data_IF_352046655099
#
_entry.id   IF_352046655099
#
_cell.length_a   1.000
_cell.length_b   1.000
_cell.length_c   1.000
_cell.angle_alpha   90.00
_cell.angle_beta   90.00
_cell.angle_gamma   90.00
#
_symmetry.space_group_name_H-M   'P 1'
#
loop_
_entity.id
_entity.type
_entity.pdbx_description
1 polymer ?
#
# COMPACT_ATOMS: atom_id res chain seq x y z
N UNK A 1 6.94 26.81 3.61
CA UNK A 1 7.35 25.63 2.87
C UNK A 1 8.54 24.81 3.77
N UNK A 2 7.56 23.54 3.96
CA UNK A 2 8.17 22.46 4.90
C UNK A 2 8.95 21.48 4.08
N UNK A 3 10.46 21.34 4.28
CA UNK A 3 11.02 20.04 3.89
C UNK A 3 12.48 20.58 5.04
N UNK A 4 12.27 19.15 6.13
CA UNK A 4 13.46 19.14 6.86
C UNK A 4 14.27 18.20 6.55
N UNK A 5 14.14 17.55 5.40
CA UNK A 5 15.35 16.55 5.66
C UNK A 5 15.24 15.62 5.93
N UNK A 6 13.99 15.09 6.76
CA UNK A 6 14.24 13.61 7.87
C UNK A 6 13.53 12.85 7.19
N UNK A 7 13.82 12.25 5.75
CA UNK A 7 13.95 10.82 5.38
C UNK A 7 12.85 10.50 5.54
N UNK A 8 11.89 10.99 5.47
CA UNK A 8 10.23 10.40 5.34
C UNK A 8 10.08 8.90 3.95
N UNK A 9 10.14 8.05 4.04
CA UNK A 9 10.42 7.13 3.54
C UNK A 9 8.87 6.73 2.53
N UNK A 10 8.80 7.63 2.04
CA UNK A 10 7.47 7.39 1.07
C UNK A 10 7.56 6.04 0.43
N UNK A 11 6.85 4.81 0.50
CA UNK A 11 7.03 3.49 -0.29
C UNK A 11 5.90 3.27 -1.48
N UNK A 12 6.04 2.90 -2.49
CA UNK A 12 4.70 2.72 -3.19
C UNK A 12 5.16 1.25 -3.49
N UNK A 13 3.86 0.26 -3.42
CA UNK A 13 3.63 -0.77 -3.05
C UNK A 13 2.81 -1.63 -4.46
N UNK A 14 3.19 -1.84 -5.22
CA UNK A 14 2.41 -2.48 -6.63
C UNK A 14 1.99 -4.03 -6.41
N UNK A 15 1.06 -4.59 -6.74
CA UNK A 15 0.39 -5.79 -6.32
C UNK A 15 -0.62 -6.24 -7.07
N UNK A 16 0.02 -7.06 -8.11
CA UNK A 16 -1.31 -7.76 -8.56
C UNK A 16 -1.51 -8.80 -8.22
N UNK A 17 -2.71 -9.42 -8.24
CA UNK A 17 -3.36 -10.73 -7.34
C UNK A 17 -4.70 -11.29 -7.77
N UNK A 18 -4.95 -12.09 -8.32
CA UNK A 18 -6.51 -13.07 -8.43
C UNK A 18 -7.33 -12.51 -7.62
N UNK A 19 -6.64 -12.70 -5.92
CA UNK A 19 -8.09 -11.99 -5.30
C UNK A 19 -8.24 -10.46 -5.29
N UNK A 20 -7.72 -10.00 -5.76
CA UNK A 20 -8.34 -8.62 -6.41
C UNK A 20 -9.17 -8.47 -7.10
N UNK A 21 -9.98 -9.34 -7.66
CA UNK A 21 -10.98 -9.45 -8.79
C UNK A 21 -12.07 -9.15 -8.62
N UNK A 22 -12.99 -8.42 -8.80
CA UNK A 22 -14.05 -8.08 -8.16
C UNK A 22 -14.31 -7.44 -6.84
N UNK A 23 -12.93 -7.53 -6.44
CA UNK A 23 -13.04 -6.18 -4.89
C UNK A 23 -13.05 -4.81 -5.68
N UNK A 24 -13.47 -3.52 -4.49
CA UNK A 24 -13.10 -2.45 -4.76
C UNK A 24 -12.19 -2.11 -4.41
N UNK A 25 -11.89 -0.81 -4.60
CA UNK A 25 -10.53 -0.07 -4.78
C UNK A 25 -9.93 -0.01 -2.82
N UNK A 26 -10.91 0.51 -1.96
CA UNK A 26 -10.89 0.33 -0.52
C UNK A 26 -10.70 -1.13 -0.28
N UNK A 27 -11.72 -1.98 -0.76
CA UNK A 27 -11.42 -3.37 -0.10
C UNK A 27 -9.69 -3.99 -0.62
N UNK A 28 -9.29 -4.18 -1.45
CA UNK A 28 -7.75 -4.08 -2.08
C UNK A 28 -6.91 -3.37 -1.24
N UNK A 29 -7.24 -2.38 -0.68
CA UNK A 29 -6.42 -1.34 -0.20
C UNK A 29 -6.39 -2.18 1.30
N UNK A 30 -7.67 -2.37 1.96
CA UNK A 30 -7.44 -3.19 3.44
C UNK A 30 -7.22 -4.97 3.47
N UNK A 31 -7.41 -4.94 2.39
CA UNK A 31 -6.64 -6.47 2.10
C UNK A 31 -5.55 -6.07 2.28
N UNK A 32 -4.54 -5.37 1.12
CA UNK A 32 -3.02 -5.37 1.38
C UNK A 32 -2.44 -4.53 2.94
N UNK A 33 -3.49 -3.74 3.45
CA UNK A 33 -2.93 -3.39 4.97
C UNK A 33 -2.91 -4.60 5.93
N UNK A 34 -4.24 -5.28 6.05
CA UNK A 34 -4.50 -6.61 6.56
C UNK A 34 -2.89 -7.67 6.31
N UNK A 35 -2.70 -7.64 5.15
CA UNK A 35 -1.46 -8.76 4.98
C UNK A 35 0.16 -7.75 5.21
N UNK A 36 0.04 -6.93 5.32
CA UNK A 36 1.48 -6.06 6.11
C UNK A 36 1.07 -5.64 7.70
N UNK A 37 0.46 -6.05 8.03
CA UNK A 37 0.00 -5.75 9.33
C UNK A 37 1.21 -5.47 10.39
N UNK A 38 2.07 -5.94 11.01
CA UNK A 38 2.57 -4.41 11.94
C UNK A 38 4.11 -4.29 11.40
N UNK A 39 4.41 -4.48 9.78
CA UNK A 39 5.21 -3.83 9.05
C UNK A 39 5.40 -2.36 9.16
N UNK A 40 4.29 -2.13 8.74
CA UNK A 40 3.79 -0.43 9.16
C UNK A 40 4.08 0.62 10.13
N UNK A 41 4.45 -0.49 11.36
CA UNK A 41 4.35 0.26 12.50
C UNK A 41 5.41 1.01 13.65
N UNK A 42 6.44 0.03 12.82
CA UNK A 42 7.62 0.91 13.30
C UNK A 42 8.59 1.64 12.01
N UNK A 43 8.30 1.79 10.57
CA UNK A 43 9.27 2.09 9.35
C UNK A 43 8.64 2.71 8.46
N UNK A 44 7.08 3.07 8.41
CA UNK A 44 6.95 3.79 7.12
C UNK A 44 6.17 5.04 7.74
N UNK A 45 6.76 6.28 7.20
CA UNK A 45 5.83 7.24 7.39
C UNK A 45 4.39 7.43 6.57
N UNK A 46 4.72 7.04 4.87
CA UNK A 46 3.52 6.80 4.07
C UNK A 46 3.20 6.08 3.55
N UNK A 47 2.59 5.61 2.77
CA UNK A 47 2.51 4.24 1.30
C UNK A 47 1.54 3.95 0.74
N UNK A 48 2.08 4.19 -0.76
CA UNK A 48 0.99 4.36 -1.07
C UNK A 48 0.96 3.07 -1.73
N UNK A 49 -0.19 1.96 -2.03
CA UNK A 49 -1.03 0.57 -2.21
C UNK A 49 -2.21 0.69 -3.67
N UNK A 50 -0.94 0.25 -5.07
CA UNK A 50 -1.14 -0.34 -6.00
C UNK A 50 -1.61 -1.50 -5.87
N UNK A 51 -3.29 -1.94 -6.11
CA UNK A 51 -3.49 -3.27 -6.28
C UNK A 51 -4.29 -3.59 -7.45
N UNK A 52 -4.55 -4.56 -8.40
CA UNK A 52 -4.83 -4.78 -9.79
C UNK A 52 -4.84 -6.09 -9.56
N UNK A 53 -5.87 -6.20 -10.20
CA UNK A 53 -6.37 -8.15 -10.62
C UNK A 53 -5.45 -7.85 -12.06
N UNK A 54 -5.07 -9.82 -11.87
CA UNK A 54 -4.35 -10.01 -13.22
C UNK A 54 -5.18 -10.05 -14.49
N UNK A 55 -5.04 -9.35 -15.76
CA UNK A 55 -5.53 -9.14 -16.72
C UNK A 55 -6.70 -8.02 -16.67
N UNK A 56 -6.55 -6.92 -15.51
CA UNK A 56 -7.44 -5.61 -15.58
C UNK A 56 -6.81 -4.57 -16.67
#
# INVERSE_FOLDING_TARGET
AGDDGSGESHFTVEIECAEFAGQSRLNRQRMVNKALGDIMRDKVHAMAIKASAPGE
#
